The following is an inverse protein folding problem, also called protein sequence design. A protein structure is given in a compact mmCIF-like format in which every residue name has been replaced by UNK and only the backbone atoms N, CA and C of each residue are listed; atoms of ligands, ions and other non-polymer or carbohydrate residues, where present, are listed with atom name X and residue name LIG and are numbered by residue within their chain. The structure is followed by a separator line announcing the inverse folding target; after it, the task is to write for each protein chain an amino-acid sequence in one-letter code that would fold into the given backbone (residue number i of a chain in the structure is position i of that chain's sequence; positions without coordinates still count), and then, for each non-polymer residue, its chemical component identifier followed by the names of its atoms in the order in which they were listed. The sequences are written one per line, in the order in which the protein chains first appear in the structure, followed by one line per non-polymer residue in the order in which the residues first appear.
data_IF_024291822020
#
_entry.id   IF_024291822020
#
_cell.length_a   1.000
_cell.length_b   1.000
_cell.length_c   1.000
_cell.angle_alpha   90.00
_cell.angle_beta   90.00
_cell.angle_gamma   90.00
#
_symmetry.space_group_name_H-M   'P 1'
#
loop_
_entity.id
_entity.type
_entity.pdbx_description
1 polymer ?
#
# COMPACT_ATOMS: atom_id res chain seq x y z
N UNK A 1 -1.52 36.03 -9.90
CA UNK A 1 -2.61 36.87 -9.09
C UNK A 1 -2.90 36.44 -7.49
N UNK A 2 -2.86 37.38 -6.45
CA UNK A 2 -3.01 36.36 -4.85
C UNK A 2 -4.16 35.88 -5.01
N UNK A 3 -4.30 35.07 -4.17
CA UNK A 3 -5.78 34.09 -4.36
C UNK A 3 -6.10 34.70 -2.10
N UNK A 4 -7.50 35.32 -2.07
CA UNK A 4 -7.32 35.14 -0.80
C UNK A 4 -8.31 34.09 -0.13
N UNK A 5 -7.51 33.79 0.69
CA UNK A 5 -7.97 32.86 2.09
C UNK A 5 -8.81 33.26 2.52
N UNK A 6 -10.22 32.15 2.53
CA UNK A 6 -11.32 32.33 3.95
C UNK A 6 -11.00 31.01 4.60
N UNK A 7 -11.11 31.14 5.65
CA UNK A 7 -11.70 29.48 6.54
C UNK A 7 -13.03 29.89 7.37
N UNK A 8 -13.79 28.79 7.28
CA UNK A 8 -15.08 28.14 7.95
C UNK A 8 -14.93 27.15 8.54
N UNK A 9 -14.79 27.17 9.67
CA UNK A 9 -14.77 26.65 10.85
C UNK A 9 -16.15 25.82 11.07
N UNK A 10 -16.31 24.14 10.73
CA UNK A 10 -17.62 23.84 11.96
C UNK A 10 -16.86 21.99 11.33
N UNK A 11 -16.55 21.76 12.76
CA UNK A 11 -17.00 20.51 13.23
C UNK A 11 -17.29 19.04 12.91
N UNK A 12 -16.49 18.72 12.71
CA UNK A 12 -17.15 16.61 12.86
C UNK A 12 -17.80 16.24 12.00
N UNK A 13 -17.50 15.77 10.80
CA UNK A 13 -17.32 14.39 10.50
C UNK A 13 -16.62 14.30 9.06
N UNK A 14 -15.17 13.94 8.98
CA UNK A 14 -14.42 13.74 8.10
C UNK A 14 -14.86 13.27 7.11
N UNK A 15 -15.50 13.85 6.00
CA UNK A 15 -16.05 13.49 4.79
C UNK A 15 -15.17 14.05 3.73
N UNK A 16 -14.49 13.08 3.34
CA UNK A 16 -13.13 14.35 1.96
C UNK A 16 -14.04 14.30 0.67
N UNK A 17 -14.66 15.82 1.78
CA UNK A 17 -15.17 16.92 0.49
C UNK A 17 -13.67 17.16 -0.59
N UNK A 18 -14.17 15.90 -2.02
CA UNK A 18 -13.25 16.29 -3.47
C UNK A 18 -13.07 17.14 -4.06
N UNK A 19 -12.72 18.35 -3.39
CA UNK A 19 -13.22 20.00 -4.90
C UNK A 19 -13.04 19.97 -6.21
N UNK A 20 -13.89 19.17 -7.02
CA UNK A 20 -13.82 18.86 -8.13
C UNK A 20 -13.74 20.28 -9.12
N UNK A 21 -12.39 21.14 -9.14
CA UNK A 21 -11.99 21.90 -9.74
C UNK A 21 -10.82 21.74 -10.66
N UNK A 22 -11.23 20.42 -11.21
CA UNK A 22 -10.06 19.86 -12.02
C UNK A 22 -10.76 19.10 -12.94
N UNK A 23 -10.94 19.49 -14.53
CA UNK A 23 -11.49 19.77 -15.83
C UNK A 23 -10.87 17.76 -15.67
N UNK A 24 -12.13 17.03 -15.07
CA UNK A 24 -11.59 15.66 -15.22
C UNK A 24 -12.03 14.80 -16.90
N UNK A 25 -10.79 14.65 -17.20
CA UNK A 25 -10.35 13.78 -18.57
C UNK A 25 -10.67 12.81 -17.97
N UNK A 26 -12.13 11.91 -18.75
CA UNK A 26 -12.60 10.75 -18.11
C UNK A 26 -11.71 9.63 -18.55
N UNK A 27 -11.23 8.85 -17.90
CA UNK A 27 -10.51 7.44 -17.68
C UNK A 27 -10.87 6.93 -19.08
N UNK A 28 -10.13 6.38 -19.97
CA UNK A 28 -10.55 5.17 -20.50
C UNK A 28 -11.48 3.88 -20.24
N UNK A 29 -12.23 3.59 -20.15
CA UNK A 29 -13.38 2.91 -19.74
C UNK A 29 -12.28 1.41 -19.11
N UNK A 30 -11.42 1.06 -19.70
CA UNK A 30 -10.17 -0.26 -19.20
C UNK A 30 -9.27 0.89 -18.07
N UNK A 31 -9.13 1.48 -17.67
CA UNK A 31 -8.36 2.18 -16.88
C UNK A 31 -9.35 2.31 -15.63
N UNK A 32 -11.10 2.41 -16.25
CA UNK A 32 -11.73 2.40 -15.09
C UNK A 32 -12.16 1.21 -14.40
N UNK A 33 -12.00 -0.11 -14.97
CA UNK A 33 -11.66 -1.19 -15.06
C UNK A 33 -10.60 -1.70 -13.74
N UNK A 34 -9.44 -1.06 -14.00
CA UNK A 34 -8.25 -1.17 -13.66
C UNK A 34 -8.14 -0.41 -12.15
N UNK A 35 -8.89 0.95 -12.06
CA UNK A 35 -9.03 1.48 -10.69
C UNK A 35 -9.57 1.35 -9.87
N UNK A 36 -11.28 0.31 -10.07
CA UNK A 36 -11.75 -0.45 -9.09
C UNK A 36 -11.20 -1.57 -8.83
N UNK A 37 -9.98 -2.32 -9.81
CA UNK A 37 -9.25 -3.04 -8.71
C UNK A 37 -8.49 -2.86 -8.14
N UNK A 38 -8.05 -1.75 -8.28
CA UNK A 38 -6.98 -0.88 -7.12
C UNK A 38 -7.42 -0.95 -6.52
N UNK A 39 -8.47 -0.45 -6.61
CA UNK A 39 -9.41 0.29 -5.00
C UNK A 39 -9.67 -0.33 -4.00
N UNK A 40 -10.11 -1.93 -5.10
CA UNK A 40 -10.63 -2.98 -3.83
C UNK A 40 -9.09 -4.08 -3.29
N UNK A 41 -7.92 -4.08 -4.01
CA UNK A 41 -6.59 -4.43 -3.82
C UNK A 41 -6.07 -3.40 -2.54
N UNK A 42 -6.76 -2.46 -2.43
CA UNK A 42 -6.10 -1.61 -1.26
C UNK A 42 -7.18 -1.81 -0.22
N UNK A 43 -8.51 -2.09 -0.39
CA UNK A 43 -8.98 -2.48 0.71
C UNK A 43 -8.90 -3.71 0.84
N UNK A 44 -8.61 -4.93 0.61
CA UNK A 44 -7.99 -5.86 1.09
C UNK A 44 -7.04 -6.00 1.85
N UNK A 45 -5.54 -5.08 1.52
CA UNK A 45 -4.64 -4.77 2.36
C UNK A 45 -5.03 -4.11 3.18
N UNK A 46 -5.82 -2.86 3.57
CA UNK A 46 -5.99 -2.08 4.57
C UNK A 46 -7.09 -2.94 5.68
N UNK A 47 -7.65 -3.65 5.29
CA UNK A 47 -8.57 -4.58 6.03
C UNK A 47 -8.22 -5.59 6.43
N UNK A 48 -6.90 -6.51 5.97
CA UNK A 48 -6.52 -7.88 6.57
C UNK A 48 -7.21 -8.72 5.61
N UNK A 49 -7.76 -8.74 4.54
CA UNK A 49 -8.57 -9.76 3.78
C UNK A 49 -7.39 -10.81 3.70
N UNK A 50 -8.06 -12.08 3.48
CA UNK A 50 -6.93 -13.58 2.56
C UNK A 50 -7.36 -12.89 1.39
N UNK A 51 -6.27 -13.73 0.36
CA UNK A 51 -6.16 -13.34 -0.72
C UNK A 51 -7.47 -14.61 -1.43
N UNK A 52 -7.88 -15.08 -0.85
CA UNK A 52 -8.76 -16.10 -0.88
C UNK A 52 -10.04 -15.54 -0.80
N UNK A 53 -10.34 -15.04 0.04
CA UNK A 53 -11.45 -14.12 -0.29
C UNK A 53 -12.33 -13.00 -1.12
N UNK A 54 -11.45 -12.75 -1.99
CA UNK A 54 -11.47 -12.64 -3.30
C UNK A 54 -11.62 -13.49 -4.49
N UNK A 55 -12.25 -14.87 -4.33
CA UNK A 55 -12.43 -15.73 -4.75
C UNK A 55 -13.65 -15.63 -5.07
N UNK A 56 -14.68 -15.75 -6.58
CA UNK A 56 -16.15 -15.02 -6.03
C UNK A 56 -16.53 -13.43 -6.13
N UNK A 57 -15.60 -13.06 -5.55
CA UNK A 57 -15.93 -11.81 -5.45
C UNK A 57 -16.98 -10.82 -6.76
N UNK A 58 -16.02 -11.48 -8.05
CA UNK A 58 -16.31 -10.77 -9.39
C UNK A 58 -17.96 -10.82 -9.48
N UNK A 59 -18.37 -12.16 -9.39
CA UNK A 59 -19.70 -12.68 -9.22
C UNK A 59 -20.64 -11.55 -8.11
N UNK A 60 -20.39 -11.30 -7.16
CA UNK A 60 -20.94 -11.08 -6.53
C UNK A 60 -20.86 -9.85 -6.85
N UNK A 61 -19.73 -8.50 -7.40
CA UNK A 61 -20.57 -7.41 -7.65
C UNK A 61 -21.54 -7.45 -9.26
N UNK A 62 -20.96 -8.18 -10.19
CA UNK A 62 -22.09 -8.53 -11.33
C UNK A 62 -23.57 -8.37 -10.52
N UNK A 63 -23.23 -9.81 -9.25
CA UNK A 63 -25.09 -9.42 -9.08
C UNK A 63 -26.05 -8.52 -8.54
N UNK A 64 -25.26 -7.79 -7.60
CA UNK A 64 -25.46 -6.78 -6.27
C UNK A 64 -25.04 -5.53 -7.55
N UNK A 65 -24.22 -5.53 -8.79
CA UNK A 65 -24.51 -4.23 -9.61
C UNK A 65 -25.04 -4.66 -10.98
N UNK A 66 -26.15 -4.99 -11.63
CA UNK A 66 -26.16 -5.26 -12.64
C UNK A 66 -26.18 -4.52 -13.90
N UNK A 67 -26.48 -3.24 -13.46
CA UNK A 67 -26.01 -2.13 -14.19
C UNK A 67 -25.30 -1.75 -14.75
N UNK A 68 -23.93 -1.47 -13.73
CA UNK A 68 -22.77 -1.25 -13.82
C UNK A 68 -21.70 -1.98 -14.78
N UNK A 69 -21.16 -1.57 -15.82
CA UNK A 69 -20.19 -2.35 -16.76
C UNK A 69 -19.18 -2.12 -16.36
N UNK A 70 -18.86 -1.36 -15.38
CA UNK A 70 -17.16 -1.60 -14.18
C UNK A 70 -17.92 -3.20 -14.00
N UNK A 71 -18.56 -3.10 -12.88
CA UNK A 71 -18.92 -4.67 -12.01
C UNK A 71 -19.27 -5.37 -12.53
N UNK A 72 -19.58 -5.65 -14.46
CA UNK A 72 -19.60 -6.38 -15.14
C UNK A 72 -18.36 -7.15 -16.06
N UNK A 73 -17.05 -6.05 -15.78
CA UNK A 73 -15.95 -6.75 -16.13
C UNK A 73 -15.08 -6.46 -15.00
N UNK A 74 -15.44 -6.45 -13.71
CA UNK A 74 -14.41 -6.66 -12.64
C UNK A 74 -14.01 -8.41 -12.24
N UNK A 75 -12.67 -7.86 -12.47
CA UNK A 75 -11.95 -9.70 -12.16
C UNK A 75 -11.40 -9.24 -11.41
N UNK A 76 -11.38 -9.72 -9.96
CA UNK A 76 -10.48 -10.24 -8.94
C UNK A 76 -10.02 -11.20 -8.35
N UNK A 77 -9.00 -12.14 -8.53
CA UNK A 77 -9.00 -13.61 -8.00
C UNK A 77 -7.76 -13.61 -7.09
N UNK A 78 -7.52 -14.38 -6.04
CA UNK A 78 -6.26 -14.78 -5.34
C UNK A 78 -4.97 -14.63 -5.73
N UNK A 79 -5.12 -15.59 -7.31
CA UNK A 79 -3.58 -15.21 -7.53
C UNK A 79 -3.46 -14.07 -8.55
N UNK A 80 -4.26 -13.26 -8.91
CA UNK A 80 -4.34 -11.68 -9.58
C UNK A 80 -4.09 -10.58 -7.91
N UNK A 81 -4.65 -10.72 -7.14
CA UNK A 81 -5.01 -9.98 -6.12
C UNK A 81 -2.94 -9.75 -5.53
N UNK A 82 -2.60 -11.08 -5.44
CA UNK A 82 -1.06 -11.55 -5.07
C UNK A 82 -0.41 -10.70 -6.23
N UNK A 83 -0.45 -10.63 -7.28
CA UNK A 83 -0.02 -9.99 -8.28
C UNK A 83 0.62 -8.93 -8.63
N UNK A 84 -0.84 -8.37 -8.36
CA UNK A 84 -1.35 -6.16 -7.92
C UNK A 84 -0.43 -6.13 -6.57
N UNK A 85 -1.10 -6.51 -5.59
CA UNK A 85 -0.16 -6.35 -4.40
C UNK A 85 1.38 -6.52 -4.37
N UNK A 86 1.64 -7.55 -5.00
CA UNK A 86 3.36 -7.78 -5.41
C UNK A 86 4.23 -6.77 -5.95
N UNK A 87 3.56 -6.62 -7.33
CA UNK A 87 4.33 -6.10 -8.43
C UNK A 87 3.82 -5.10 -9.00
N UNK A 88 2.43 -4.97 -9.09
CA UNK A 88 1.51 -3.43 -8.86
C UNK A 88 1.97 -2.58 -7.95
N UNK A 89 1.20 -2.27 -7.09
CA UNK A 89 1.03 -1.30 -6.18
C UNK A 89 1.91 -1.08 -5.00
N UNK A 90 2.52 -2.52 -4.56
CA UNK A 90 3.50 -2.87 -3.79
C UNK A 90 4.97 -2.03 -4.12
N UNK A 91 5.22 -2.04 -5.32
CA UNK A 91 6.59 -1.08 -6.10
C UNK A 91 6.61 0.46 -5.71
N UNK A 92 5.21 0.78 -6.06
CA UNK A 92 5.22 2.07 -5.89
C UNK A 92 5.55 2.85 -4.57
N UNK A 93 4.06 2.06 -3.37
CA UNK A 93 4.46 2.02 -1.84
C UNK A 93 6.50 2.14 -1.40
N UNK A 94 6.77 0.99 -1.97
CA UNK A 94 8.88 0.79 -1.18
C UNK A 94 9.34 2.33 -2.02
N UNK A 95 9.02 2.59 -2.96
CA UNK A 95 9.81 3.74 -3.59
C UNK A 95 9.26 4.99 -3.16
N UNK A 96 7.73 5.33 -2.94
CA UNK A 96 7.47 6.61 -2.12
C UNK A 96 8.22 5.95 -0.73
N UNK A 97 8.29 5.44 0.15
CA UNK A 97 8.79 4.68 1.62
C UNK A 97 10.23 5.25 1.25
N UNK A 98 11.32 4.94 0.61
CA UNK A 98 12.43 4.89 0.13
C UNK A 98 13.11 6.92 -0.13
N UNK A 99 12.06 7.18 -1.24
CA UNK A 99 12.49 8.99 -1.21
C UNK A 99 11.96 9.64 0.00
N UNK A 100 10.39 9.04 0.62
CA UNK A 100 10.55 9.80 1.71
C UNK A 100 11.61 10.00 2.78
N UNK A 101 12.29 8.57 3.18
CA UNK A 101 13.29 8.32 3.97
C UNK A 101 14.98 8.99 3.49
N UNK A 102 14.94 9.18 2.42
CA UNK A 102 16.37 9.87 1.40
C UNK A 102 15.98 11.66 1.55
N UNK A 103 14.90 12.01 2.11
CA UNK A 103 15.01 13.20 1.89
C UNK A 103 14.86 13.66 3.62
N UNK A 104 14.91 12.86 4.48
CA UNK A 104 15.23 12.87 5.93
C UNK A 104 17.13 12.62 6.19
N UNK A 105 17.32 13.60 7.41
CA UNK A 105 18.77 14.15 7.82
C UNK A 105 18.82 12.74 8.78
N UNK A 106 18.30 12.00 8.83
CA UNK A 106 18.30 10.86 10.62
C UNK A 106 16.94 10.09 10.32
N UNK A 107 16.76 8.60 10.66
CA UNK A 107 16.27 7.89 10.57
C UNK A 107 16.82 6.27 11.47
N UNK A 108 15.64 5.49 12.17
CA UNK A 108 16.40 4.58 12.65
C UNK A 108 15.96 3.23 11.97
N UNK A 109 17.08 2.40 11.44
CA UNK A 109 16.63 0.95 10.96
C UNK A 109 16.61 0.27 12.30
N UNK A 110 14.93 -0.35 12.40
CA UNK A 110 14.84 -1.77 13.59
C UNK A 110 14.97 -3.17 12.67
N UNK A 111 15.91 -3.79 13.24
CA UNK A 111 16.26 -5.00 13.13
C UNK A 111 15.15 -6.06 13.85
N UNK A 112 14.96 -6.70 13.32
CA UNK A 112 14.10 -8.03 14.08
C UNK A 112 13.97 -9.46 13.35
N UNK A 113 15.18 -10.27 14.32
CA UNK A 113 15.18 -11.78 13.94
C UNK A 113 13.99 -12.54 14.69
N UNK A 114 13.47 -13.40 13.25
CA UNK A 114 12.34 -14.50 13.65
C UNK A 114 13.41 -15.53 13.19
N UNK A 115 12.55 -16.92 13.94
CA UNK A 115 13.35 -18.32 13.51
C UNK A 115 11.69 -18.79 13.59
N UNK A 116 11.45 -19.62 12.43
CA UNK A 116 10.35 -20.66 12.68
C UNK A 116 10.65 -21.66 13.10
N UNK A 117 9.41 -22.46 13.59
CA UNK A 117 9.55 -23.95 13.73
C UNK A 117 10.21 -25.24 12.52
N UNK A 118 10.10 -24.22 10.97
CA UNK A 118 11.38 -25.01 10.41
C UNK A 118 12.66 -24.76 10.26
N UNK A 119 13.47 -24.06 11.26
CA UNK A 119 14.57 -23.79 11.03
C UNK A 119 14.94 -22.36 10.42
N UNK A 120 13.69 -21.65 9.41
CA UNK A 120 14.16 -20.66 8.39
C UNK A 120 14.06 -19.48 9.50
N UNK A 121 15.10 -18.97 9.16
CA UNK A 121 15.43 -17.55 9.48
C UNK A 121 15.17 -16.22 8.50
N UNK A 122 14.26 -15.61 9.56
CA UNK A 122 13.74 -14.16 8.97
C UNK A 122 14.17 -12.78 9.56
N UNK A 123 14.94 -11.80 8.82
CA UNK A 123 15.38 -10.86 9.40
C UNK A 123 14.03 -9.38 8.86
N UNK A 124 13.02 -9.06 9.75
CA UNK A 124 12.58 -8.07 9.82
C UNK A 124 13.30 -6.32 9.67
N UNK A 125 13.41 -5.25 8.64
CA UNK A 125 13.88 -4.48 8.71
C UNK A 125 12.28 -3.82 8.92
N UNK A 126 12.49 -2.65 9.59
CA UNK A 126 11.53 -1.31 9.86
C UNK A 126 12.77 -0.24 9.49
N UNK A 127 11.69 0.95 9.47
CA UNK A 127 12.88 1.98 9.08
C UNK A 127 11.58 3.34 10.34
N UNK A 128 12.23 3.98 11.32
CA UNK A 128 11.48 4.74 12.10
C UNK A 128 11.91 6.30 11.72
N UNK A 129 11.40 7.36 11.86
CA UNK A 129 11.60 8.01 11.08
C UNK A 129 10.46 9.30 11.63
N UNK A 130 10.72 10.60 11.52
CA UNK A 130 9.75 11.94 11.79
C UNK A 130 9.06 11.79 10.41
N UNK A 131 7.90 11.73 9.96
CA UNK A 131 7.01 11.89 9.31
C UNK A 131 6.21 13.10 9.32
N UNK A 132 5.99 14.07 8.31
CA UNK A 132 5.92 15.82 7.82
C UNK A 132 4.05 15.77 7.86
N UNK A 133 4.03 14.61 6.95
CA UNK A 133 2.50 14.48 6.58
C UNK A 133 1.87 13.97 7.68
N UNK A 134 2.40 13.19 8.96
CA UNK A 134 1.47 12.63 9.27
C UNK A 134 1.77 13.51 11.07
N UNK A 135 2.87 14.52 11.39
CA UNK A 135 3.58 15.37 12.26
C UNK A 135 3.86 14.16 13.62
N UNK A 136 4.66 13.14 13.23
CA UNK A 136 4.74 12.29 14.26
C UNK A 136 5.87 11.09 13.83
N UNK A 137 6.15 10.41 14.83
CA UNK A 137 7.34 9.92 14.51
C UNK A 137 6.89 8.36 13.99
N UNK A 138 6.92 8.03 12.98
CA UNK A 138 6.34 6.78 12.35
C UNK A 138 7.22 5.43 12.43
N UNK A 139 6.94 4.33 12.47
CA UNK A 139 7.61 3.45 12.01
C UNK A 139 7.01 2.70 10.73
N UNK A 140 7.79 2.13 9.80
CA UNK A 140 6.92 1.65 8.28
C UNK A 140 8.01 0.72 8.30
N UNK A 141 7.43 -0.69 7.59
CA UNK A 141 7.99 -1.46 7.33
C UNK A 141 9.16 -1.52 5.92
N UNK A 142 9.76 -1.95 5.93
CA UNK A 142 11.27 -1.71 4.44
C UNK A 142 11.25 -3.09 4.11
N UNK A 143 11.61 -4.16 4.33
CA UNK A 143 12.20 -5.42 3.81
C UNK A 143 12.17 -6.60 4.90
N UNK A 144 11.32 -7.53 5.00
CA UNK A 144 12.03 -8.89 4.94
C UNK A 144 12.76 -9.63 3.92
N UNK A 145 14.34 -10.40 5.00
CA UNK A 145 14.96 -10.79 4.20
C UNK A 145 15.04 -12.23 4.67
N UNK A 146 14.87 -13.45 4.00
CA UNK A 146 14.89 -14.92 4.25
C UNK A 146 16.56 -15.11 4.36
N UNK A 147 17.25 -15.69 5.71
CA UNK A 147 18.42 -16.18 5.69
C UNK A 147 18.03 -17.80 5.96
N UNK A 148 19.30 -17.99 5.27
CA UNK A 148 19.89 -19.89 5.53
C UNK A 148 20.82 -19.98 6.63
N UNK A 149 21.57 -18.79 7.47
CA UNK A 149 22.25 -18.54 8.17
C UNK A 149 22.48 -16.99 8.86
N UNK A 150 22.16 -17.56 10.21
CA UNK A 150 22.13 -15.85 10.71
C UNK A 150 23.37 -15.69 11.81
N UNK A 151 24.73 -15.93 10.99
CA UNK A 151 26.28 -15.08 11.22
C UNK A 151 26.13 -13.65 11.25
N UNK A 152 27.49 -13.18 12.20
CA UNK A 152 27.07 -12.20 12.16
C UNK A 152 27.27 -11.36 10.75
N UNK A 153 28.19 -11.72 10.17
CA UNK A 153 28.61 -11.89 8.74
C UNK A 153 27.39 -11.45 7.61
N UNK A 154 26.51 -12.85 7.50
CA UNK A 154 25.72 -12.82 6.84
C UNK A 154 24.59 -11.91 7.03
N UNK A 155 23.88 -11.33 8.30
CA UNK A 155 23.47 -10.18 8.44
C UNK A 155 23.59 -9.33 8.35
N UNK A 156 25.44 -8.80 8.52
CA UNK A 156 25.51 -7.48 7.86
C UNK A 156 25.61 -7.42 6.36
N UNK A 157 26.02 -8.09 5.32
CA UNK A 157 25.65 -8.21 4.28
C UNK A 157 24.23 -7.79 3.98
N UNK A 158 23.29 -8.47 4.24
CA UNK A 158 22.22 -8.58 4.09
C UNK A 158 21.38 -7.74 4.28
N UNK A 159 21.70 -6.83 5.28
CA UNK A 159 21.50 -5.44 5.77
C UNK A 159 22.13 -4.62 4.60
N UNK A 160 23.03 -5.01 4.05
CA UNK A 160 24.21 -3.80 3.06
C UNK A 160 23.83 -3.76 1.99
N UNK A 161 23.14 -5.25 1.22
CA UNK A 161 22.67 -5.28 0.08
C UNK A 161 21.05 -5.07 0.21
N UNK A 162 20.13 -4.29 1.31
CA UNK A 162 18.68 -4.76 1.12
C UNK A 162 18.55 -3.27 0.57
#
# INVERSE_FOLDING_TARGET
KPQTVSIANDNNSGILVIDNSQKSTLLPFNDQITKAEIVWALTVARRGFTYNSCDGIGEVFKSIFPDSKIAQQFNMQSKKISYVMSHGIGPYFHRELVKKIKSRKKFVLCIDEQTNNQSKKKLDLLVKFWSNDDGLVVTRYYKSILLGHAQASVLQSAICDA
#
